data_IF_786468191424
#
_entry.id   IF_786468191424
#
_cell.length_a   1.000
_cell.length_b   1.000
_cell.length_c   1.000
_cell.angle_alpha   90.00
_cell.angle_beta   90.00
_cell.angle_gamma   90.00
#
_symmetry.space_group_name_H-M   'P 1'
#
loop_
_entity.id
_entity.type
_entity.pdbx_description
1 polymer ?
#
# COMPACT_ATOMS: atom_id res chain seq x y z
N UNK A 1 6.65 7.09 -32.45
CA UNK A 1 7.19 6.98 -31.15
C UNK A 1 6.56 7.70 -29.83
N UNK A 2 5.70 8.82 -30.57
CA UNK A 2 4.42 9.53 -29.46
C UNK A 2 3.40 8.95 -28.66
N UNK A 3 3.01 7.86 -29.92
CA UNK A 3 1.99 6.60 -28.99
C UNK A 3 2.97 5.91 -27.85
N UNK A 4 4.02 5.74 -28.10
CA UNK A 4 4.37 4.67 -27.03
C UNK A 4 4.86 5.50 -25.88
N UNK A 5 5.00 6.54 -25.90
CA UNK A 5 5.27 7.61 -24.96
C UNK A 5 3.81 7.98 -24.17
N UNK A 6 2.84 7.84 -24.80
CA UNK A 6 1.66 8.33 -24.18
C UNK A 6 0.62 7.10 -23.19
N UNK A 7 0.95 5.72 -24.13
CA UNK A 7 0.54 4.43 -23.33
C UNK A 7 1.51 4.02 -22.57
N UNK A 8 2.82 4.22 -22.56
CA UNK A 8 3.68 4.28 -21.15
C UNK A 8 3.11 5.40 -20.00
N UNK A 9 2.97 6.92 -20.50
CA UNK A 9 2.13 7.22 -19.45
C UNK A 9 0.83 6.90 -18.39
N UNK A 10 0.31 6.64 -19.42
CA UNK A 10 -1.46 5.55 -19.12
C UNK A 10 -0.89 4.34 -17.98
N UNK A 11 0.12 3.10 -18.54
CA UNK A 11 0.74 2.24 -17.71
C UNK A 11 1.07 2.76 -16.66
N UNK A 12 2.03 3.71 -16.16
CA UNK A 12 2.92 4.46 -15.21
C UNK A 12 1.80 4.69 -14.09
N UNK A 13 0.24 5.78 -14.62
CA UNK A 13 -0.42 6.63 -13.80
C UNK A 13 -1.46 5.08 -13.51
N UNK A 14 -1.43 4.29 -14.19
CA UNK A 14 -2.83 2.87 -13.29
C UNK A 14 -1.92 2.03 -12.15
N UNK A 15 -0.19 2.06 -12.42
CA UNK A 15 0.43 1.17 -11.56
C UNK A 15 -0.36 2.63 -9.86
N UNK A 16 0.53 3.66 -10.12
CA UNK A 16 -0.03 4.33 -9.21
C UNK A 16 -1.35 4.40 -8.49
N UNK A 17 -2.00 4.57 -9.53
CA UNK A 17 -3.69 4.24 -8.68
C UNK A 17 -4.17 2.95 -8.28
N UNK A 18 -3.73 1.56 -8.80
CA UNK A 18 -3.84 0.48 -8.57
C UNK A 18 -2.56 -0.18 -7.45
N UNK A 19 -1.43 0.46 -6.95
CA UNK A 19 -0.35 -0.54 -6.14
C UNK A 19 -1.44 0.09 -4.22
N UNK A 20 -1.32 0.91 -4.65
CA UNK A 20 -2.35 0.78 -2.93
C UNK A 20 -3.91 0.58 -2.91
N UNK A 21 -4.21 0.92 -4.03
CA UNK A 21 -5.76 0.85 -3.91
C UNK A 21 -6.35 -0.22 -3.15
N UNK A 22 -5.76 -1.59 -3.05
CA UNK A 22 -6.56 -2.30 -1.81
C UNK A 22 -6.25 -2.23 -0.60
N UNK A 23 -5.25 -1.74 -0.31
CA UNK A 23 -4.94 -1.42 1.03
C UNK A 23 -5.60 -0.46 1.42
N UNK A 24 -5.89 0.75 0.50
CA UNK A 24 -6.66 1.71 1.10
C UNK A 24 -7.88 1.45 1.53
N UNK A 25 -8.77 0.07 0.63
CA UNK A 25 -10.00 -0.18 0.82
C UNK A 25 -9.94 -0.80 1.80
N UNK A 26 -8.97 -1.74 2.19
CA UNK A 26 -9.40 -2.75 3.35
C UNK A 26 -9.01 -1.93 4.55
N UNK A 27 -7.94 -0.68 4.46
CA UNK A 27 -7.71 0.23 6.12
C UNK A 27 -8.93 0.84 6.44
N UNK A 28 -9.96 0.96 5.26
CA UNK A 28 -11.33 1.49 5.44
C UNK A 28 -12.06 0.83 6.86
N UNK A 29 -12.23 -0.85 5.90
CA UNK A 29 -12.45 -1.76 6.98
C UNK A 29 -12.24 -2.36 7.66
N UNK A 30 -10.64 -2.12 8.18
CA UNK A 30 -9.62 -2.32 9.34
C UNK A 30 -10.92 -2.27 10.64
N UNK A 31 -11.45 -1.01 10.96
CA UNK A 31 -11.84 -0.47 12.34
C UNK A 31 -13.48 -1.16 12.24
N UNK A 32 -14.26 -1.37 11.13
CA UNK A 32 -15.44 -2.11 11.31
C UNK A 32 -15.51 -3.49 11.49
N UNK A 33 -14.49 -4.27 11.52
CA UNK A 33 -14.39 -5.33 11.10
C UNK A 33 -14.29 -5.76 12.65
N UNK A 34 -12.74 -5.47 12.97
CA UNK A 34 -12.55 -5.50 14.28
C UNK A 34 -13.20 -5.42 15.27
N UNK A 35 -14.59 -3.84 15.29
CA UNK A 35 -15.54 -3.73 15.94
C UNK A 35 -16.91 -5.24 15.98
N UNK A 36 -16.63 -5.55 14.89
CA UNK A 36 -17.49 -6.88 14.70
C UNK A 36 -17.24 -7.97 15.19
N UNK A 37 -15.68 -8.34 15.10
CA UNK A 37 -15.37 -9.07 16.19
C UNK A 37 -15.36 -9.38 17.74
N UNK A 38 -15.82 -8.05 18.17
CA UNK A 38 -15.76 -7.47 19.60
C UNK A 38 -15.17 -6.70 20.62
N UNK A 39 -13.61 -5.80 19.45
CA UNK A 39 -13.02 -5.28 20.16
C UNK A 39 -13.79 -3.85 20.30
N UNK A 40 -12.94 -2.60 21.59
CA UNK A 40 -13.36 -1.81 21.64
C UNK A 40 -12.52 -0.41 20.48
N UNK A 41 -13.31 0.55 20.75
CA UNK A 41 -12.29 1.34 19.84
C UNK A 41 -10.98 1.72 20.70
N UNK A 42 -10.93 2.31 22.28
CA UNK A 42 -10.07 1.86 22.72
C UNK A 42 -8.92 1.13 22.49
N UNK A 43 -9.10 -0.13 22.41
CA UNK A 43 -8.29 -1.27 21.99
C UNK A 43 -7.68 -1.20 20.67
N UNK A 44 -8.60 -0.93 19.57
CA UNK A 44 -8.17 -0.67 18.05
C UNK A 44 -6.92 0.75 18.22
N UNK A 45 -7.41 1.61 19.05
CA UNK A 45 -6.82 2.87 18.76
C UNK A 45 -5.23 2.61 19.79
N UNK A 46 -5.53 2.13 20.56
CA UNK A 46 -4.01 1.84 21.24
C UNK A 46 -3.36 0.84 20.07
N UNK A 47 -4.08 -0.67 19.60
CA UNK A 47 -2.98 -0.90 18.84
C UNK A 47 -2.42 -0.17 17.77
N UNK A 48 -3.51 0.58 16.76
CA UNK A 48 -2.89 1.31 15.92
C UNK A 48 -1.01 2.50 16.33
N UNK A 49 -1.38 3.00 17.46
CA UNK A 49 -0.77 3.91 17.91
C UNK A 49 0.19 2.96 18.16
N UNK A 50 0.51 2.05 19.22
CA UNK A 50 1.63 1.19 19.69
C UNK A 50 2.40 0.84 18.57
N UNK A 51 1.56 -0.34 18.31
CA UNK A 51 2.48 -1.14 17.23
C UNK A 51 2.31 -1.15 15.83
N UNK A 52 0.81 -0.07 15.29
CA UNK A 52 1.18 0.28 13.78
C UNK A 52 1.71 1.07 13.46
N UNK A 53 2.42 2.58 14.52
CA UNK A 53 3.11 3.57 13.99
C UNK A 53 4.05 3.02 13.94
N UNK A 54 4.72 2.36 15.26
CA UNK A 54 5.81 1.72 15.23
C UNK A 54 6.77 1.03 14.10
N UNK A 55 5.67 0.37 14.35
CA UNK A 55 5.52 -1.07 12.60
C UNK A 55 5.82 -0.30 11.18
N UNK A 56 4.90 1.07 11.11
CA UNK A 56 5.36 1.84 9.79
C UNK A 56 6.46 2.29 9.58
N UNK A 57 7.29 3.12 11.00
CA UNK A 57 8.28 3.75 10.68
C UNK A 57 9.59 2.90 10.52
N UNK A 58 9.60 1.26 11.23
CA UNK A 58 10.40 0.46 11.32
C UNK A 58 10.28 0.13 9.57
N UNK A 59 8.94 -0.46 9.01
CA UNK A 59 8.73 -0.58 7.71
C UNK A 59 9.17 0.13 6.60
N UNK A 60 9.14 1.34 7.23
CA UNK A 60 9.72 2.43 5.92
C UNK A 60 10.99 2.53 5.72
N UNK A 61 11.76 2.74 6.76
CA UNK A 61 13.09 2.63 6.84
C UNK A 61 13.76 1.34 6.37
N UNK A 62 13.24 0.03 6.51
CA UNK A 62 13.97 -0.76 6.11
C UNK A 62 13.15 -0.80 4.99
N UNK A 63 12.35 -0.64 4.11
CA UNK A 63 11.76 -0.58 2.96
C UNK A 63 12.70 0.91 1.75
N UNK A 64 13.27 1.57 2.47
CA UNK A 64 14.05 2.58 1.96
C UNK A 64 15.24 2.42 2.01
N UNK A 65 15.74 1.19 2.67
CA UNK A 65 17.36 1.03 2.36
C UNK A 65 17.25 -0.28 1.68
N UNK A 66 16.27 -1.11 1.54
CA UNK A 66 15.95 -1.90 0.09
C UNK A 66 15.98 -1.30 -1.30
N UNK A 67 15.36 -0.12 -1.20
CA UNK A 67 15.46 0.37 -2.64
C UNK A 67 16.74 1.18 -2.76
N UNK A 68 16.99 1.47 -1.87
CA UNK A 68 18.31 1.89 -2.35
C UNK A 68 19.47 1.11 -2.62
N UNK A 69 19.15 -0.26 -2.36
CA UNK A 69 20.05 -1.25 -2.65
C UNK A 69 19.51 -2.64 -3.91
N UNK A 70 18.07 -2.43 -4.24
CA UNK A 70 17.07 -3.21 -5.19
C UNK A 70 16.90 -2.08 -6.03
N UNK A 71 16.78 -2.45 -7.46
CA UNK A 71 15.95 -1.72 -9.07
C UNK A 71 14.57 -1.70 -7.91
N UNK A 72 14.42 -0.08 -8.00
CA UNK A 72 12.98 0.21 -7.65
C UNK A 72 11.67 -0.90 -8.33
N UNK A 73 11.73 -1.37 -9.44
CA UNK A 73 10.48 -2.30 -9.71
C UNK A 73 10.80 -3.65 -8.51
N UNK A 74 12.18 -4.10 -8.41
CA UNK A 74 12.05 -5.46 -7.77
C UNK A 74 11.23 -5.11 -6.34
N UNK A 75 11.66 -3.90 -5.63
CA UNK A 75 11.05 -3.33 -4.42
C UNK A 75 9.63 -3.34 -4.67
N UNK A 76 9.25 -2.48 -5.61
CA UNK A 76 7.73 -2.98 -5.36
C UNK A 76 7.02 -3.74 -5.68
N UNK A 77 7.56 -4.78 -6.50
CA UNK A 77 6.81 -6.45 -6.64
C UNK A 77 6.89 -6.79 -5.49
N UNK A 78 8.04 -6.85 -4.70
CA UNK A 78 8.38 -7.65 -3.34
C UNK A 78 7.52 -7.32 -2.38
N UNK A 79 7.33 -5.84 -2.29
CA UNK A 79 6.63 -4.82 -1.41
C UNK A 79 4.83 -5.27 -1.50
N UNK A 80 4.98 -4.80 -2.80
CA UNK A 80 3.04 -5.04 -3.30
C UNK A 80 2.81 -6.31 -2.69
N UNK A 81 3.24 -7.13 -3.23
CA UNK A 81 2.85 -9.06 -2.66
C UNK A 81 3.02 -8.75 -0.91
N UNK A 82 4.35 -8.10 -0.51
CA UNK A 82 3.96 -8.28 1.15
C UNK A 82 3.04 -7.71 1.63
N UNK A 83 2.28 -6.71 0.90
CA UNK A 83 1.07 -6.04 1.63
C UNK A 83 0.27 -6.75 1.42
N UNK A 84 0.18 -7.75 0.83
CA UNK A 84 -1.52 -8.49 0.76
C UNK A 84 -1.36 -9.57 1.59
N UNK A 85 -0.04 -9.87 2.12
CA UNK A 85 0.43 -10.85 3.03
C UNK A 85 -1.00 -10.40 4.31
N UNK A 86 -1.15 -9.38 5.40
CA UNK A 86 -1.47 -8.85 6.17
C UNK A 86 -2.82 -9.42 6.43
N UNK A 87 -3.93 -9.22 5.50
CA UNK A 87 -5.01 -9.59 5.30
C UNK A 87 -5.63 -10.66 5.56
N UNK A 88 -4.58 -11.97 5.48
CA UNK A 88 -4.24 -13.18 5.65
C UNK A 88 -4.67 -13.39 7.64
N UNK A 89 -3.57 -12.73 8.06
CA UNK A 89 -3.98 -12.56 9.73
C UNK A 89 -5.24 -12.18 9.61
N UNK A 90 -6.02 -10.89 9.37
CA UNK A 90 -7.25 -10.54 9.09
C UNK A 90 -7.96 -11.08 9.26
N UNK A 91 -8.20 -12.39 7.88
CA UNK A 91 -8.89 -13.73 7.63
C UNK A 91 -8.74 -14.51 9.10
N UNK A 92 -7.74 -14.80 8.98
CA UNK A 92 -7.16 -15.71 10.18
C UNK A 92 -8.29 -15.61 11.62
N UNK A 93 -8.19 -13.68 12.11
CA UNK A 93 -8.72 -13.19 13.03
C UNK A 93 -10.20 -13.31 13.07
N UNK A 94 -10.80 -13.36 11.72
CA UNK A 94 -12.53 -13.62 11.36
C UNK A 94 -12.98 -14.83 11.85
N UNK A 95 -11.91 -16.16 11.77
CA UNK A 95 -12.69 -16.88 12.42
C UNK A 95 -11.83 -17.41 13.80
N UNK A 96 -11.06 -17.08 13.99
CA UNK A 96 -10.58 -17.30 15.67
C UNK A 96 -11.58 -16.47 16.64
N UNK A 97 -12.17 -15.18 16.34
CA UNK A 97 -12.96 -13.99 16.95
C UNK A 97 -11.69 -13.47 18.20
N UNK A 98 -12.16 -12.64 18.83
CA UNK A 98 -11.72 -11.43 19.63
C UNK A 98 -10.07 -12.27 20.18
N UNK A 99 -9.40 -11.76 19.16
CA UNK A 99 -7.82 -12.54 19.83
C UNK A 99 -6.69 -11.59 19.86
N UNK A 100 -5.56 -10.98 21.02
CA UNK A 100 -5.09 -9.70 21.17
C UNK A 100 -3.60 -10.17 20.57
N UNK A 101 -3.02 -11.21 20.61
CA UNK A 101 -2.17 -11.88 19.92
C UNK A 101 -1.95 -12.00 18.22
N UNK A 102 -3.30 -11.84 17.90
CA UNK A 102 -3.42 -11.85 16.21
C UNK A 102 -3.96 -10.75 15.72
N UNK A 103 -4.46 -9.86 16.69
CA UNK A 103 -4.61 -7.98 16.02
C UNK A 103 -3.48 -7.90 16.28
N UNK A 104 -2.32 -7.70 17.36
CA UNK A 104 -1.36 -7.37 17.32
C UNK A 104 -0.34 -8.08 15.97
N UNK A 105 -0.31 -8.88 15.90
CA UNK A 105 0.36 -9.49 14.81
C UNK A 105 -0.07 -9.14 13.86
N UNK A 106 -1.73 -8.73 13.39
CA UNK A 106 -2.36 -8.30 12.29
C UNK A 106 -2.03 -6.83 11.82
N UNK A 107 -2.13 -6.03 13.05
CA UNK A 107 -1.28 -4.25 13.22
C UNK A 107 0.20 -4.58 12.87
N UNK A 108 0.72 -5.42 13.20
CA UNK A 108 2.26 -4.99 13.25
C UNK A 108 2.65 -5.71 11.55
N UNK A 109 2.42 -6.52 11.39
CA UNK A 109 2.78 -7.17 9.80
C UNK A 109 2.50 -6.33 8.78
N UNK A 110 0.87 -5.91 8.82
CA UNK A 110 0.65 -5.21 7.99
C UNK A 110 1.03 -3.45 7.93
N UNK A 111 1.43 -3.00 9.12
CA UNK A 111 1.62 -1.26 9.27
C UNK A 111 3.10 -1.74 8.99
N UNK A 112 3.85 -2.47 9.18
CA UNK A 112 5.44 -2.64 8.84
C UNK A 112 5.66 -2.56 7.46
N UNK A 113 4.74 -3.60 6.46
CA UNK A 113 4.68 -3.63 4.68
C UNK A 113 4.35 -2.88 4.18
N UNK A 114 3.35 -2.19 4.77
CA UNK A 114 2.25 -1.26 4.73
C UNK A 114 3.50 -0.04 4.28
N UNK A 115 4.43 0.30 5.02
CA UNK A 115 5.34 1.13 5.58
C UNK A 115 6.41 0.79 4.03
N UNK A 116 6.97 -0.30 4.07
CA UNK A 116 7.74 -0.95 3.25
C UNK A 116 6.98 -0.16 1.43
N UNK A 117 6.14 -0.75 1.33
CA UNK A 117 5.16 -0.55 0.45
C UNK A 117 5.17 1.04 0.34
N UNK A 118 4.73 2.04 1.10
CA UNK A 118 5.02 3.26 0.91
C UNK A 118 6.59 3.75 0.46
N UNK A 119 6.73 3.61 1.01
CA UNK A 119 8.46 4.02 0.83
C UNK A 119 9.17 3.48 -0.71
N UNK A 120 8.46 2.70 -1.00
CA UNK A 120 8.77 2.27 -2.43
C UNK A 120 8.14 3.00 -3.37
N UNK A 121 6.92 3.18 -3.04
CA UNK A 121 5.84 4.01 -3.81
C UNK A 121 6.05 5.13 -3.79
N UNK A 122 6.79 5.85 -2.92
CA UNK A 122 7.30 7.49 -2.84
C UNK A 122 8.44 7.71 -3.68
N UNK A 123 9.40 6.38 -3.60
CA UNK A 123 10.41 6.51 -4.52
C UNK A 123 10.40 6.46 -6.09
N UNK A 124 8.92 5.76 -6.48
CA UNK A 124 8.11 5.70 -7.62
C UNK A 124 7.49 6.93 -8.09
N UNK A 125 7.18 7.39 -7.16
CA UNK A 125 6.15 9.37 -7.48
C UNK A 125 7.37 10.25 -7.70
N UNK A 126 8.94 10.15 -7.27
CA UNK A 126 9.50 10.94 -7.45
C UNK A 126 10.17 10.77 -8.39
N UNK A 127 10.10 9.66 -9.23
CA UNK A 127 10.62 9.33 -10.53
C UNK A 127 10.12 9.99 -11.88
N UNK A 128 8.97 10.58 -11.41
CA UNK A 128 7.25 10.93 -12.12
C UNK A 128 7.13 12.43 -12.04
N UNK A 129 7.75 12.52 -11.01
CA UNK A 129 7.90 14.40 -11.08
C UNK A 129 8.75 15.27 -11.72
N UNK A 130 8.54 16.20 -12.13
CA UNK A 130 9.43 17.13 -12.81
C UNK A 130 9.81 18.08 -11.36
N UNK A 131 11.05 18.04 -11.62
CA UNK A 131 12.42 19.25 -10.75
C UNK A 131 11.56 20.15 -10.27
N UNK A 132 11.15 21.06 -11.19
CA UNK A 132 10.29 22.28 -11.20
C UNK A 132 9.11 22.59 -10.60
N UNK A 133 8.36 21.32 -10.16
CA UNK A 133 6.95 21.31 -10.16
C UNK A 133 6.84 19.95 -9.11
N UNK A 134 7.64 19.41 -8.60
CA UNK A 134 8.08 18.34 -7.61
C UNK A 134 6.39 18.21 -6.82
N UNK A 135 6.55 19.14 -6.09
CA UNK A 135 5.17 19.46 -4.65
C UNK A 135 4.29 18.74 -4.86
N UNK A 136 3.71 19.82 -6.22
CA UNK A 136 2.05 19.95 -6.93
C UNK A 136 1.93 18.81 -7.69
N UNK A 137 3.19 18.27 -8.36
CA UNK A 137 2.58 16.63 -8.95
C UNK A 137 2.48 15.64 -8.00
N UNK A 138 3.83 15.29 -7.04
CA UNK A 138 3.66 14.57 -5.49
C UNK A 138 2.41 14.75 -5.24
N UNK A 139 1.58 15.91 -4.84
CA UNK A 139 0.29 16.06 -3.96
C UNK A 139 -0.68 15.57 -5.07
N UNK A 140 -0.62 15.50 -6.59
CA UNK A 140 -1.37 15.23 -7.56
C UNK A 140 -1.84 13.59 -7.88
N UNK A 141 -0.42 13.11 -7.63
CA UNK A 141 -0.15 11.88 -7.59
C UNK A 141 -0.74 11.13 -6.41
N UNK A 142 -0.56 11.75 -5.15
CA UNK A 142 -0.76 10.93 -3.86
C UNK A 142 -2.44 10.81 -3.94
N UNK A 143 -3.29 11.99 -4.38
CA UNK A 143 -4.35 12.20 -4.70
C UNK A 143 -4.70 11.10 -5.29
N UNK A 144 -4.24 10.92 -6.59
CA UNK A 144 -4.93 10.16 -7.31
C UNK A 144 -4.62 8.55 -7.10
N UNK A 145 -3.87 8.09 -6.46
CA UNK A 145 -3.80 7.12 -5.46
C UNK A 145 -4.85 7.41 -4.41
N UNK A 146 -5.32 7.93 -3.76
CA UNK A 146 -5.78 7.59 -2.86
C UNK A 146 -7.15 7.78 -2.62
N UNK A 147 -8.09 8.74 -3.45
CA UNK A 147 -9.16 9.27 -4.08
C UNK A 147 -10.29 7.68 -4.20
N UNK A 148 -9.48 7.13 -5.17
CA UNK A 148 -11.05 5.89 -5.63
C UNK A 148 -11.05 5.16 -4.53
N UNK A 149 -9.23 4.39 -3.89
CA UNK A 149 -9.40 3.68 -2.71
C UNK A 149 -10.39 4.09 -1.85
N UNK A 150 -10.57 5.54 -1.27
CA UNK A 150 -11.28 5.67 -0.57
C UNK A 150 -12.98 5.82 -0.85
N UNK A 151 -13.44 5.98 -2.22
CA UNK A 151 -14.44 5.78 -2.43
C UNK A 151 -15.32 4.66 -2.29
N UNK A 152 -14.16 4.21 -3.13
CA UNK A 152 -14.49 2.64 -2.80
C UNK A 152 -14.82 2.01 -1.30
N UNK A 153 -14.11 2.37 -0.48
CA UNK A 153 -13.81 1.77 0.86
C UNK A 153 -14.97 2.73 1.40
N UNK A 154 -15.92 3.41 0.97
CA UNK A 154 -17.38 3.36 1.84
C UNK A 154 -18.52 2.79 1.13
N UNK A 155 -18.22 2.14 0.30
CA UNK A 155 -19.60 1.27 -0.45
C UNK A 155 -19.08 -0.31 -0.41
N UNK A 156 -17.77 -0.04 0.16
CA UNK A 156 -17.29 -1.54 0.29
C UNK A 156 -18.00 -2.37 1.71
N UNK A 157 -18.17 -1.70 2.79
CA UNK A 157 -19.58 -2.32 3.69
C UNK A 157 -20.74 -2.78 3.29
N UNK A 158 -21.36 -2.56 2.11
CA UNK A 158 -22.40 -3.36 1.41
C UNK A 158 -21.90 -4.65 0.74
N UNK A 159 -20.03 -4.66 0.53
CA UNK A 159 -19.46 -6.21 0.02
C UNK A 159 -19.42 -6.68 1.06
N UNK A 160 -19.26 -6.38 2.35
CA UNK A 160 -19.41 -7.33 3.65
C UNK A 160 -20.81 -8.03 3.98
N UNK A 161 -21.58 -7.29 3.38
CA UNK A 161 -23.21 -7.97 3.92
C UNK A 161 -23.44 -9.25 2.92
N UNK A 162 -22.30 -8.90 1.43
CA UNK A 162 -23.11 -10.15 0.60
C UNK A 162 -21.62 -11.44 0.89
N UNK A 163 -20.62 -11.28 1.34
CA UNK A 163 -19.81 -12.26 1.30
C UNK A 163 -19.30 -12.58 2.32
N UNK A 164 -19.30 -11.48 3.10
CA UNK A 164 -18.68 -11.96 4.80
C UNK A 164 -17.38 -11.63 4.93
N UNK A 165 -17.00 -11.46 6.20
CA UNK A 165 -15.47 -10.43 6.50
C UNK A 165 -14.49 -11.99 6.19
N UNK A 166 -14.55 -13.04 6.53
CA UNK A 166 -13.62 -14.31 6.36
C UNK A 166 -12.93 -13.71 4.19
N UNK A 167 -14.18 -13.72 3.52
CA UNK A 167 -13.93 -14.03 2.52
C UNK A 167 -13.57 -12.92 1.64
N UNK A 168 -13.77 -11.34 2.54
CA UNK A 168 -13.40 -10.15 1.74
C UNK A 168 -12.07 -10.35 2.07
N UNK A 169 -11.64 -10.52 3.40
CA UNK A 169 -9.90 -10.44 3.32
C UNK A 169 -9.29 -11.36 2.61
N UNK A 170 -9.49 -12.52 2.15
CA UNK A 170 -9.02 -13.31 1.13
C UNK A 170 -9.80 -12.63 -0.43
N UNK A 171 -10.40 -12.02 -0.58
CA UNK A 171 -10.80 -11.31 -1.69
C UNK A 171 -9.83 -10.39 -2.26
N UNK A 172 -9.39 -9.31 -1.03
CA UNK A 172 -8.11 -8.05 -0.82
C UNK A 172 -7.18 -8.72 -1.22
N UNK A 173 -6.60 -10.08 -0.75
CA UNK A 173 -5.19 -10.44 -1.79
C UNK A 173 -5.55 -10.67 -3.03
N UNK A 174 -6.09 -11.02 -3.11
CA UNK A 174 -6.60 -11.66 -5.37
C UNK A 174 -6.84 -9.93 -6.26
N UNK A 175 -6.98 -8.89 -5.54
CA UNK A 175 -6.96 -7.65 -5.95
C UNK A 175 -5.77 -6.80 -6.12
N UNK A 176 -4.68 -7.11 -5.37
CA UNK A 176 -3.68 -6.75 -5.34
C UNK A 176 -2.67 -7.71 -6.98
N UNK A 177 -3.53 -8.37 -7.73
CA UNK A 177 -2.73 -9.38 -8.53
C UNK A 177 -2.34 -8.44 -9.42
N UNK A 178 -3.90 -7.47 -10.39
CA UNK A 178 -3.70 -6.83 -11.62
C UNK A 178 -2.46 -5.79 -11.10
N UNK A 179 -2.42 -5.51 -10.21
CA UNK A 179 -1.46 -3.89 -10.13
C UNK A 179 -0.15 -4.09 -10.12
N UNK A 180 -0.16 -6.13 -9.38
CA UNK A 180 1.43 -6.56 -9.90
C UNK A 180 1.89 -6.69 -10.99
N UNK A 181 0.88 -7.61 -11.55
CA UNK A 181 1.01 -7.71 -13.25
C UNK A 181 0.97 -6.37 -14.21
N UNK A 182 0.39 -5.50 -14.02
CA UNK A 182 0.85 -4.40 -14.70
C UNK A 182 2.50 -3.77 -14.27
N UNK A 183 2.93 -3.83 -12.83
CA UNK A 183 4.21 -3.42 -12.29
C UNK A 183 5.40 -4.73 -13.10
N UNK A 184 5.16 -5.80 -13.03
CA UNK A 184 6.14 -6.63 -13.71
C UNK A 184 5.98 -6.70 -15.47
N UNK A 185 5.17 -6.04 -15.97
CA UNK A 185 5.24 -5.40 -17.60
C UNK A 185 5.68 -4.24 -18.21
N UNK A 186 5.87 -3.35 -16.86
CA UNK A 186 5.91 -1.80 -16.70
C UNK A 186 7.69 -2.10 -17.05
N UNK A 187 7.98 -1.10 -17.70
CA UNK A 187 9.35 -0.33 -17.30
C UNK A 187 9.20 0.98 -16.62
N UNK A 188 9.74 0.78 -15.57
CA UNK A 188 9.76 1.98 -14.73
C UNK A 188 11.14 2.76 -15.27
N UNK A 189 10.93 3.80 -15.05
CA UNK A 189 11.98 5.09 -15.24
C UNK A 189 12.94 4.76 -13.90
N UNK A 190 14.38 4.73 -14.24
CA UNK A 190 15.24 4.34 -13.46
C UNK A 190 15.51 6.37 -12.80
N UNK A 191 16.26 6.13 -11.85
CA UNK A 191 16.09 7.12 -10.69
C UNK A 191 17.96 7.78 -11.25
N UNK A 192 17.95 9.18 -11.81
CA UNK A 192 18.77 9.67 -12.12
C UNK A 192 19.63 9.71 -11.12
N UNK A 193 20.99 9.22 -11.22
CA UNK A 193 22.42 9.77 -10.64
C UNK A 193 22.14 11.42 -9.93
N UNK A 194 22.35 10.98 -8.44
CA UNK A 194 22.44 12.60 -8.15
C UNK A 194 23.73 12.82 -8.85
N UNK A 195 23.81 14.31 -9.24
CA UNK A 195 25.05 14.77 -9.15
C UNK A 195 25.89 14.60 -8.63
N UNK A 196 27.18 14.27 -8.89
CA UNK A 196 28.25 14.48 -7.36
C UNK A 196 28.62 15.92 -7.14
N UNK A 197 28.27 15.68 -5.72
CA UNK A 197 28.96 17.04 -5.01
C UNK A 197 29.86 17.51 -5.90
N UNK A 198 29.82 18.84 -5.97
CA UNK A 198 30.52 19.88 -6.65
C UNK A 198 31.46 20.05 -5.80
N UNK A 199 32.44 19.46 -6.11
CA UNK A 199 33.81 19.96 -5.00
C UNK A 199 34.05 21.49 -4.86
N UNK A 200 33.59 22.34 -4.22
CA UNK A 200 33.86 23.52 -3.75
C UNK A 200 35.60 24.11 -3.39
#
# INVERSE_FOLDING_TARGET
REFLQRDQAWLLLSIVLLYKFGDVVVGQLRTPFLRSVGFTLTEIGTMGKLVGIAATIVGALVGGGFVAKWSLKRAMIAFGIAQALPNLTYAALAYTGKNYVLMAAGYGIDNFMGGMGTAALIAFLMTLCDKRYTAMQYALFTALMTVPGRLFGLGSGWLVTQVGWPALWVISVVVAVPALLLLARARLPEPEPEPAPTEF
#
